data_IF_427469024729
#
_entry.id   IF_427469024729
#
_cell.length_a   1.000
_cell.length_b   1.000
_cell.length_c   1.000
_cell.angle_alpha   90.00
_cell.angle_beta   90.00
_cell.angle_gamma   90.00
#
_symmetry.space_group_name_H-M   'P 1'
#
loop_
_entity.id
_entity.type
_entity.pdbx_description
1 polymer ?
#
# COMPACT_ATOMS: atom_id res chain seq x y z
N UNK A 1 -2.35 16.17 -6.11
CA UNK A 1 -1.17 15.08 -6.23
C UNK A 1 -1.47 14.39 -5.18
N UNK A 2 -0.95 13.09 -5.03
CA UNK A 2 -1.37 12.25 -4.27
C UNK A 2 0.56 11.40 -4.67
N UNK A 3 0.93 10.53 -3.73
CA UNK A 3 2.10 9.48 -4.16
C UNK A 3 1.96 8.29 -2.79
N UNK A 4 1.74 7.28 -4.35
CA UNK A 4 1.34 5.59 -3.32
C UNK A 4 2.87 4.69 -3.43
N UNK A 5 3.38 4.34 -2.08
CA UNK A 5 4.53 4.08 -2.31
C UNK A 5 3.95 2.64 -2.21
N UNK A 6 5.36 1.56 -2.85
CA UNK A 6 4.67 0.36 -2.93
C UNK A 6 6.16 -0.74 -2.24
N UNK A 7 7.30 0.15 -1.67
CA UNK A 7 8.71 -0.46 -1.13
C UNK A 7 8.64 0.92 -0.28
N UNK A 8 8.57 0.96 0.97
CA UNK A 8 8.20 1.50 2.11
C UNK A 8 9.82 2.09 2.76
N UNK A 9 10.41 1.19 2.99
CA UNK A 9 12.40 1.22 2.94
C UNK A 9 13.15 1.36 2.05
N UNK A 10 12.74 1.60 0.71
CA UNK A 10 13.39 2.05 -0.53
C UNK A 10 13.56 3.69 -0.49
N UNK A 11 12.31 3.95 0.42
CA UNK A 11 11.18 5.35 -0.04
C UNK A 11 11.68 6.66 1.45
N UNK A 12 12.80 5.82 2.17
CA UNK A 12 13.86 6.85 2.99
C UNK A 12 14.45 7.80 2.03
N UNK A 13 14.26 7.28 0.53
CA UNK A 13 15.53 8.08 -0.57
C UNK A 13 14.15 8.61 -1.00
N UNK A 14 12.97 9.06 -1.00
CA UNK A 14 11.76 9.34 -1.41
C UNK A 14 11.02 10.06 -0.53
N UNK A 15 11.56 11.39 -0.39
CA UNK A 15 10.85 12.49 0.56
C UNK A 15 9.29 12.98 0.00
N UNK A 16 8.12 13.01 0.44
CA UNK A 16 6.94 12.96 0.19
C UNK A 16 7.03 14.07 -0.13
N UNK A 17 6.63 14.75 -1.18
CA UNK A 17 6.65 16.32 -1.05
C UNK A 17 5.59 17.07 -0.66
N UNK A 18 6.17 17.74 0.18
CA UNK A 18 5.26 18.79 1.08
C UNK A 18 3.83 19.31 0.59
N UNK A 19 2.74 19.08 1.33
CA UNK A 19 1.45 18.99 1.37
C UNK A 19 0.59 18.06 -0.10
N UNK A 20 1.17 17.35 0.06
CA UNK A 20 0.42 15.68 -0.62
C UNK A 20 0.34 14.59 0.38
N UNK A 21 -0.84 13.90 -0.21
CA UNK A 21 -0.93 12.58 0.58
C UNK A 21 -0.55 12.10 0.42
N UNK A 22 0.50 11.00 1.10
CA UNK A 22 1.43 9.94 1.00
C UNK A 22 0.70 8.70 1.58
N UNK A 23 0.68 7.57 0.79
CA UNK A 23 0.32 6.14 1.67
C UNK A 23 1.56 5.50 1.20
N UNK A 24 1.84 4.60 2.28
CA UNK A 24 2.41 3.35 1.89
C UNK A 24 1.91 1.51 1.86
N UNK A 25 2.02 1.15 0.83
CA UNK A 25 1.59 -0.80 1.22
C UNK A 25 3.31 -1.51 1.51
N UNK A 26 2.77 -1.80 2.52
CA UNK A 26 3.90 -3.01 2.79
C UNK A 26 3.74 -4.15 3.20
N UNK A 27 4.20 -5.44 2.76
CA UNK A 27 3.81 -6.89 2.90
C UNK A 27 4.51 -7.58 4.43
N UNK A 28 3.95 -8.55 4.25
CA UNK A 28 4.04 -9.29 6.14
C UNK A 28 5.42 -10.22 5.21
N UNK A 29 5.68 -10.42 4.71
CA UNK A 29 6.64 -11.58 3.43
C UNK A 29 8.46 -10.64 3.47
N UNK A 30 7.84 -9.32 3.00
CA UNK A 30 9.13 -8.58 2.81
C UNK A 30 9.51 -7.79 4.29
N UNK A 31 10.91 -9.00 4.46
CA UNK A 31 11.44 -8.70 6.25
C UNK A 31 12.46 -7.34 5.52
N UNK A 32 12.75 -6.73 4.45
CA UNK A 32 13.69 -6.03 4.11
C UNK A 32 12.83 -4.50 4.04
N UNK A 33 11.69 -4.87 4.04
CA UNK A 33 10.94 -3.20 3.37
C UNK A 33 10.40 -2.72 4.72
N UNK A 34 10.58 -3.22 6.29
CA UNK A 34 10.47 -2.53 7.54
C UNK A 34 9.47 -1.92 7.78
N UNK A 35 9.08 -1.73 8.91
CA UNK A 35 7.98 -1.05 9.14
C UNK A 35 8.12 0.96 9.00
N UNK A 36 9.22 0.99 8.09
CA UNK A 36 9.48 2.26 7.82
C UNK A 36 8.64 2.80 7.22
N UNK A 37 7.09 3.10 7.40
CA UNK A 37 6.06 3.68 6.41
C UNK A 37 6.49 5.45 6.91
N UNK A 38 7.20 6.20 6.20
CA UNK A 38 7.49 7.56 6.94
C UNK A 38 6.81 8.43 5.91
N UNK A 39 5.07 7.32 5.74
CA UNK A 39 4.18 8.50 5.25
C UNK A 39 2.74 8.35 6.09
N UNK A 40 2.02 9.29 5.90
CA UNK A 40 0.85 9.78 6.67
C UNK A 40 -0.08 8.41 6.99
N UNK A 41 0.05 7.71 6.12
CA UNK A 41 -1.12 6.47 6.53
C UNK A 41 -0.26 4.94 5.37
N UNK A 42 -0.29 4.19 6.32
CA UNK A 42 0.44 2.82 6.10
C UNK A 42 -0.56 1.90 5.70
N UNK A 43 -0.49 0.66 5.06
CA UNK A 43 -0.93 -0.31 5.19
C UNK A 43 -0.13 -1.60 4.58
N UNK A 44 -0.01 -2.55 5.67
CA UNK A 44 -0.02 -3.73 5.66
C UNK A 44 -0.62 -5.05 5.52
N UNK A 45 -0.05 -5.51 4.35
CA UNK A 45 -0.88 -6.71 3.72
C UNK A 45 -0.46 -7.64 3.70
N UNK A 46 -1.08 -8.73 4.19
CA UNK A 46 -0.45 -10.42 4.58
C UNK A 46 -0.55 -11.23 3.26
N UNK A 47 -0.26 -10.95 2.24
CA UNK A 47 -0.42 -11.21 1.19
C UNK A 47 1.24 -11.91 0.77
N UNK A 48 1.39 -13.00 0.05
CA UNK A 48 2.77 -13.98 -0.14
C UNK A 48 3.33 -13.49 -1.40
N UNK A 49 4.61 -13.69 -0.87
CA UNK A 49 5.75 -13.92 -2.15
C UNK A 49 5.47 -14.50 -3.43
N UNK A 50 5.62 -14.47 -4.24
CA UNK A 50 6.35 -15.15 -5.31
C UNK A 50 7.89 -15.77 -5.20
N UNK A 51 7.82 -16.96 -6.46
CA UNK A 51 9.01 -17.84 -6.44
C UNK A 51 10.54 -17.15 -5.94
N UNK A 52 11.05 -17.78 -5.10
CA UNK A 52 12.44 -17.41 -4.85
C UNK A 52 13.31 -17.08 -6.36
N UNK A 53 14.06 -16.05 -6.99
CA UNK A 53 14.46 -15.87 -8.08
C UNK A 53 13.61 -14.75 -9.25
N UNK A 54 12.70 -14.52 -8.73
CA UNK A 54 11.92 -13.51 -9.68
C UNK A 54 11.99 -12.59 -9.00
N UNK A 55 12.26 -11.25 -9.70
CA UNK A 55 12.33 -9.59 -9.43
C UNK A 55 10.81 -9.39 -9.40
N UNK A 56 10.08 -8.73 -8.49
CA UNK A 56 8.87 -8.53 -7.84
C UNK A 56 7.70 -9.36 -7.64
N UNK A 57 7.95 -10.50 -6.40
CA UNK A 57 7.66 -11.04 -5.89
C UNK A 57 5.80 -10.69 -5.83
N UNK A 58 5.45 -9.51 -5.48
CA UNK A 58 3.92 -9.29 -5.07
C UNK A 58 3.23 -9.75 -6.12
N UNK A 59 2.34 -10.67 -6.19
CA UNK A 59 1.23 -11.60 -7.20
C UNK A 59 0.04 -10.70 -6.82
N UNK A 60 -0.15 -9.97 -6.13
CA UNK A 60 -1.22 -9.16 -5.61
C UNK A 60 -1.06 -7.48 -5.79
N UNK A 61 -0.12 -7.40 -6.73
CA UNK A 61 0.13 -5.88 -7.01
C UNK A 61 -0.81 -5.40 -8.01
N UNK A 62 -1.42 -5.73 -8.83
CA UNK A 62 -2.46 -5.39 -9.66
C UNK A 62 -3.82 -5.35 -9.11
N UNK A 63 -4.24 -6.01 -7.90
CA UNK A 63 -5.25 -6.22 -6.96
C UNK A 63 -4.92 -4.67 -6.30
N UNK A 64 -3.72 -4.68 -5.65
CA UNK A 64 -3.56 -3.40 -4.40
C UNK A 64 -3.57 -2.27 -5.14
N UNK A 65 -2.52 -2.03 -6.22
CA UNK A 65 -2.98 -0.70 -7.27
C UNK A 65 -4.30 -0.28 -7.85
N UNK A 66 -4.71 -1.54 -8.25
CA UNK A 66 -6.13 -1.05 -8.57
C UNK A 66 -7.47 -1.14 -8.06
N UNK A 67 -6.93 -1.55 -6.06
CA UNK A 67 -7.85 -1.01 -5.25
C UNK A 67 -7.77 0.16 -4.46
N UNK A 68 -7.03 0.74 -4.55
CA UNK A 68 -5.82 1.70 -4.25
C UNK A 68 -6.60 2.92 -4.95
N UNK A 69 -6.26 3.01 -6.41
CA UNK A 69 -6.55 3.47 -7.30
C UNK A 69 -8.33 3.76 -7.33
N UNK A 70 -9.24 3.02 -6.67
CA UNK A 70 -10.40 2.87 -7.07
C UNK A 70 -11.24 3.50 -5.50
N UNK A 71 -10.21 3.28 -4.89
CA UNK A 71 -10.86 3.75 -3.47
C UNK A 71 -10.62 5.28 -3.69
N UNK A 72 -9.70 5.40 -3.88
CA UNK A 72 -9.25 7.03 -3.97
C UNK A 72 -9.93 8.10 -4.76
N UNK A 73 -10.22 7.44 -5.96
CA UNK A 73 -11.03 8.22 -6.59
C UNK A 73 -12.89 8.43 -6.02
N UNK A 74 -13.29 7.15 -5.40
CA UNK A 74 -14.45 7.16 -4.80
C UNK A 74 -14.19 7.78 -3.41
N UNK A 75 -13.36 8.01 -2.95
CA UNK A 75 -12.82 8.40 -1.61
C UNK A 75 -13.36 10.65 -1.74
N UNK A 76 -13.26 11.15 -2.62
CA UNK A 76 -13.31 12.29 -3.06
C UNK A 76 -11.98 13.23 -2.06
N UNK A 77 -11.48 12.28 -1.57
CA UNK A 77 -9.88 13.05 -0.95
C UNK A 77 -10.38 13.10 0.79
N UNK A 78 -11.53 11.94 1.61
CA UNK A 78 -11.82 12.02 2.50
C UNK A 78 -10.99 10.49 2.96
N UNK A 79 -10.23 10.45 3.74
CA UNK A 79 -9.02 9.76 4.47
C UNK A 79 -10.12 8.58 4.64
N UNK A 80 -10.63 8.83 5.18
CA UNK A 80 -11.53 7.28 6.23
C UNK A 80 -12.26 6.50 5.45
N UNK A 81 -12.89 7.51 4.20
CA UNK A 81 -13.24 6.69 2.86
C UNK A 81 -12.39 5.51 2.70
N UNK A 82 -11.48 6.80 1.64
CA UNK A 82 -10.19 5.84 1.23
C UNK A 82 -9.72 4.20 2.15
N UNK A 83 -9.36 4.47 3.21
CA UNK A 83 -8.91 3.51 3.66
C UNK A 83 -10.03 2.46 3.98
N UNK A 84 -11.23 3.04 4.49
CA UNK A 84 -12.35 1.50 4.54
C UNK A 84 -12.95 0.73 3.34
N UNK A 85 -12.90 1.57 2.35
CA UNK A 85 -12.93 1.36 0.69
C UNK A 85 -11.48 0.49 0.51
N UNK A 86 -10.88 0.44 0.58
CA UNK A 86 -9.69 0.18 0.28
C UNK A 86 -9.47 -1.22 0.90
N UNK A 87 -9.75 -1.06 2.24
CA UNK A 87 -9.61 -2.50 3.38
C UNK A 87 -10.80 -3.39 2.69
N UNK A 88 -11.56 -2.91 2.40
CA UNK A 88 -13.09 -3.46 1.94
C UNK A 88 -12.68 -4.65 0.61
N UNK A 89 -12.20 -3.67 -0.42
CA UNK A 89 -11.76 -4.67 -1.68
C UNK A 89 -10.58 -5.21 -1.42
N UNK A 90 -9.79 -4.94 -0.54
CA UNK A 90 -8.65 -6.07 -0.45
C UNK A 90 -9.04 -7.10 0.35
N UNK A 91 -9.97 -7.08 1.04
CA UNK A 91 -10.66 -8.37 1.98
C UNK A 91 -11.91 -8.93 0.71
N UNK A 92 -12.10 -8.16 -0.49
CA UNK A 92 -12.82 -9.08 -1.32
C UNK A 92 -12.08 -10.41 -2.67
N UNK A 93 -10.55 -9.81 -1.79
CA UNK A 93 -9.51 -10.37 -2.83
C UNK A 93 -8.66 -11.73 -1.92
N UNK A 94 -9.51 -11.78 -0.96
CA UNK A 94 -9.02 -12.75 0.42
C UNK A 94 -7.50 -12.14 0.89
N UNK A 95 -7.65 -10.90 0.39
CA UNK A 95 -6.11 -10.18 1.36
C UNK A 95 -6.43 -9.10 2.80
N UNK A 96 -5.74 -9.55 3.66
CA UNK A 96 -6.09 -8.70 5.02
C UNK A 96 -5.41 -7.35 4.93
N UNK A 97 -5.56 -6.07 5.31
CA UNK A 97 -5.04 -4.97 5.60
C UNK A 97 -5.39 -4.90 6.47
N UNK A 98 -4.20 -4.19 7.23
CA UNK A 98 -3.40 -3.29 8.73
C UNK A 98 -3.01 -2.02 8.67
N UNK A 99 -4.13 -1.27 9.26
CA UNK A 99 -4.19 0.44 8.77
C UNK A 99 -2.96 0.86 10.33
N UNK A 100 -1.83 1.51 9.56
CA UNK A 100 -1.13 2.03 10.60
C UNK A 100 -0.59 4.04 10.46
#
# INVERSE_FOLDING_TARGET
>A
DYVLNMAPHQSDAIDATAGVKSYSIDHDWDMLSGDDMGNNIGFKTNTKSGKVGESHKNQTFVNEVGAFIKSFQESNGENSKLIDDFAKLMRSYGINVTVN
#
